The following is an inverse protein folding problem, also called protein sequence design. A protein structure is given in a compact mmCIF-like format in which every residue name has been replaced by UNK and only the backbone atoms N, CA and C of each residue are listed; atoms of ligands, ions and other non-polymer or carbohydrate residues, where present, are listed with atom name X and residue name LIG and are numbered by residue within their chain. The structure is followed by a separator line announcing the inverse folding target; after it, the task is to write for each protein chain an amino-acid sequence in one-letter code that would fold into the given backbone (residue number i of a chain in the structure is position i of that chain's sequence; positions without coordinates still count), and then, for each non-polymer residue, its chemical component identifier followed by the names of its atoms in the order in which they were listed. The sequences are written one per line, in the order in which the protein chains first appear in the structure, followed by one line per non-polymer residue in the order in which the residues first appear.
data_IF_939592283866
#
_entry.id   IF_939592283866
#
_cell.length_a   1.000
_cell.length_b   1.000
_cell.length_c   1.000
_cell.angle_alpha   90.00
_cell.angle_beta   90.00
_cell.angle_gamma   90.00
#
_symmetry.space_group_name_H-M   'P 1'
#
loop_
_entity.id
_entity.type
_entity.pdbx_description
1 polymer ?
#
# COMPACT_ATOMS: atom_id res chain seq x y z
N UNK A 1 6.86 -24.42 2.48
CA UNK A 1 5.73 -23.81 1.30
C UNK A 1 6.95 -23.07 0.43
N UNK A 2 7.89 -22.58 1.05
CA UNK A 2 8.34 -21.39 -0.49
C UNK A 2 8.98 -22.26 -1.37
N UNK A 3 9.55 -23.65 -0.59
CA UNK A 3 10.15 -24.81 -1.37
C UNK A 3 9.43 -25.95 -2.59
N UNK A 4 8.18 -25.73 -2.18
CA UNK A 4 7.39 -26.07 -3.39
C UNK A 4 6.47 -24.79 -4.36
N UNK A 5 6.69 -23.51 -4.20
CA UNK A 5 6.76 -22.72 -4.84
C UNK A 5 7.28 -22.55 -5.99
N UNK A 6 8.81 -22.94 -5.68
CA UNK A 6 9.82 -22.66 -6.29
C UNK A 6 9.92 -23.94 -7.42
N UNK A 7 9.16 -25.17 -7.10
CA UNK A 7 8.65 -26.40 -7.59
C UNK A 7 7.90 -26.15 -8.63
N UNK A 8 7.47 -25.57 -8.30
CA UNK A 8 6.06 -25.29 -9.55
C UNK A 8 4.84 -26.26 -9.05
N UNK A 9 4.94 -26.74 -7.57
CA UNK A 9 4.02 -28.08 -7.21
C UNK A 9 3.05 -27.49 -6.13
N UNK A 10 1.95 -26.34 -6.99
CA UNK A 10 0.77 -25.62 -6.85
C UNK A 10 -0.04 -26.65 -5.50
N UNK A 11 -0.90 -28.08 -6.13
CA UNK A 11 -1.50 -28.92 -5.81
C UNK A 11 -0.97 -29.45 -4.05
N UNK A 12 0.56 -29.70 -3.97
CA UNK A 12 0.91 -29.83 -2.79
C UNK A 12 1.28 -29.06 -1.69
N UNK A 13 1.48 -27.42 -1.98
CA UNK A 13 1.33 -26.62 -1.32
C UNK A 13 -0.15 -26.03 -0.48
N UNK A 14 -1.03 -25.94 -2.13
CA UNK A 14 -2.52 -25.61 -1.38
C UNK A 14 -2.68 -27.02 -0.16
N UNK A 15 -2.59 -28.05 -0.41
CA UNK A 15 -2.85 -29.33 0.58
C UNK A 15 -1.91 -28.84 2.08
N UNK A 16 -1.13 -28.44 1.86
CA UNK A 16 -0.69 -28.46 2.87
C UNK A 16 -1.14 -27.14 3.44
N UNK A 17 -1.31 -26.45 3.01
CA UNK A 17 -2.37 -24.55 3.16
C UNK A 17 -3.36 -25.09 4.17
N UNK A 18 -4.34 -25.90 3.29
CA UNK A 18 -5.67 -27.02 4.41
C UNK A 18 -4.95 -27.40 5.32
N UNK A 19 -4.62 -28.02 5.40
CA UNK A 19 -4.11 -29.19 6.52
C UNK A 19 -3.73 -28.34 7.90
N UNK A 20 -3.22 -27.46 7.72
CA UNK A 20 -2.24 -26.49 8.71
C UNK A 20 -3.04 -24.98 8.93
N UNK A 21 -4.48 -24.78 8.12
CA UNK A 21 -4.82 -23.50 8.23
C UNK A 21 -5.24 -22.96 10.11
N UNK A 22 -5.61 -23.82 10.53
CA UNK A 22 -5.94 -23.70 11.76
C UNK A 22 -4.33 -23.37 13.05
N UNK A 23 -3.31 -23.61 12.82
CA UNK A 23 -2.26 -23.79 13.00
C UNK A 23 -1.48 -22.67 13.17
N UNK A 24 -1.73 -21.83 12.11
CA UNK A 24 -1.08 -20.50 11.20
C UNK A 24 -2.19 -19.48 11.28
N UNK A 25 -3.37 -19.23 11.93
CA UNK A 25 -4.35 -18.09 11.55
C UNK A 25 -3.39 -16.66 12.09
N UNK A 26 -2.90 -16.17 13.16
CA UNK A 26 -1.91 -15.52 13.40
C UNK A 26 -0.54 -15.49 13.19
N UNK A 27 0.09 -15.73 11.58
CA UNK A 27 1.48 -15.83 11.69
C UNK A 27 1.41 -14.89 10.93
N UNK A 28 2.12 -13.62 10.66
CA UNK A 28 2.32 -12.78 9.61
C UNK A 28 3.15 -13.56 8.96
N UNK A 29 4.14 -14.25 8.84
CA UNK A 29 5.33 -14.38 8.07
C UNK A 29 4.25 -15.58 6.75
N UNK A 30 3.13 -16.44 7.56
CA UNK A 30 2.44 -17.01 6.71
C UNK A 30 1.81 -16.06 5.85
N UNK A 31 0.77 -15.21 6.48
CA UNK A 31 -0.18 -14.25 5.62
C UNK A 31 0.77 -13.51 4.61
N UNK A 32 1.83 -13.13 4.30
CA UNK A 32 2.87 -13.09 3.81
C UNK A 32 3.27 -13.96 2.43
N UNK A 33 3.35 -15.07 3.04
CA UNK A 33 3.67 -15.74 1.77
C UNK A 33 2.30 -16.55 1.08
N UNK A 34 1.54 -16.45 1.73
CA UNK A 34 0.24 -16.31 1.41
C UNK A 34 0.08 -15.62 0.30
N UNK A 35 0.09 -14.28 0.45
CA UNK A 35 0.19 -12.92 -0.23
C UNK A 35 1.08 -13.00 -1.75
N UNK A 36 2.12 -13.51 -1.35
CA UNK A 36 3.26 -13.67 -2.54
C UNK A 36 2.91 -14.88 -3.31
N UNK A 37 2.43 -15.75 -3.15
CA UNK A 37 1.95 -17.29 -3.55
C UNK A 37 0.88 -16.61 -4.62
N UNK A 38 -0.28 -16.48 -3.88
CA UNK A 38 -1.24 -15.48 -4.90
C UNK A 38 -1.46 -14.95 -5.45
N UNK A 39 -0.01 -13.90 -5.45
CA UNK A 39 0.30 -12.95 -6.68
C UNK A 39 0.96 -13.74 -8.06
N UNK A 40 1.71 -14.32 -7.52
CA UNK A 40 2.59 -15.06 -8.59
C UNK A 40 1.38 -15.93 -9.05
N UNK A 41 0.44 -16.73 -8.63
CA UNK A 41 -0.86 -17.53 -9.58
C UNK A 41 -1.51 -16.40 -10.19
N UNK A 42 -1.35 -15.30 -9.97
CA UNK A 42 -2.35 -14.39 -11.14
C UNK A 42 -3.96 -14.13 -9.94
N UNK A 43 -3.76 -14.40 -8.56
CA UNK A 43 -5.01 -14.18 -7.76
C UNK A 43 -4.74 -12.88 -6.86
N UNK A 44 -4.88 -12.16 -7.66
CA UNK A 44 -4.36 -10.98 -7.27
C UNK A 44 -5.30 -10.14 -6.37
N UNK A 45 -6.58 -10.85 -6.72
CA UNK A 45 -7.76 -10.31 -5.14
C UNK A 45 -7.09 -10.96 -4.08
N UNK A 46 -7.27 -11.84 -3.69
CA UNK A 46 -6.37 -12.85 -2.57
C UNK A 46 -5.51 -12.17 -1.94
N UNK A 47 -3.87 -12.07 -2.77
CA UNK A 47 -3.13 -11.87 -3.06
C UNK A 47 -3.04 -10.29 -1.86
N UNK A 48 -3.21 -9.44 -2.73
CA UNK A 48 -3.25 -7.61 -1.77
C UNK A 48 -4.39 -7.82 -1.16
N UNK A 49 -5.29 -8.80 -0.48
CA UNK A 49 -6.08 -9.16 0.60
C UNK A 49 -4.93 -9.66 1.80
N UNK A 50 -4.48 -10.61 1.35
CA UNK A 50 -3.54 -10.98 2.48
C UNK A 50 -2.20 -10.27 2.67
N UNK A 51 -1.89 -9.71 1.72
CA UNK A 51 -0.53 -8.53 1.80
C UNK A 51 -0.86 -7.58 2.95
N UNK A 52 -2.39 -7.54 3.17
CA UNK A 52 -2.40 -6.46 4.45
C UNK A 52 -1.85 -6.93 5.82
N UNK A 53 -2.00 -8.15 5.70
CA UNK A 53 -1.19 -8.77 6.90
C UNK A 53 0.39 -8.39 7.00
N UNK A 54 0.84 -8.18 6.29
CA UNK A 54 2.02 -7.56 6.19
C UNK A 54 2.79 -6.71 7.74
N UNK A 55 4.37 -7.14 8.15
CA UNK A 55 4.75 -6.45 9.15
C UNK A 55 5.27 -5.02 8.55
N UNK A 56 3.93 -4.24 8.86
CA UNK A 56 4.27 -2.69 8.45
C UNK A 56 4.61 -1.68 9.63
N UNK A 57 5.59 -1.11 9.51
CA UNK A 57 5.99 -0.30 10.42
C UNK A 57 4.55 1.19 10.47
N UNK A 58 4.07 1.12 11.41
CA UNK A 58 3.18 2.32 11.84
C UNK A 58 4.17 3.49 12.32
N UNK A 59 4.05 4.41 11.63
CA UNK A 59 4.59 5.78 11.99
C UNK A 59 3.49 6.56 13.22
N UNK A 60 4.69 6.29 13.95
CA UNK A 60 3.96 6.84 15.56
C UNK A 60 3.52 8.19 15.79
N UNK A 61 3.97 9.15 14.82
CA UNK A 61 3.32 10.65 14.67
C UNK A 61 1.42 10.23 14.08
N UNK A 62 1.42 8.47 13.32
CA UNK A 62 0.26 9.10 13.18
C UNK A 62 -0.50 8.16 13.42
N UNK A 63 -0.54 7.38 14.59
CA UNK A 63 -0.82 6.43 15.77
C UNK A 63 -2.50 6.60 16.36
N UNK A 64 -2.76 8.25 16.18
CA UNK A 64 -4.17 8.34 17.01
C UNK A 64 -4.78 9.10 15.91
N UNK A 65 -4.43 8.65 14.44
CA UNK A 65 -5.32 9.27 13.06
C UNK A 65 -6.05 7.49 12.96
N UNK A 66 -8.27 7.82 12.63
CA UNK A 66 -7.97 6.62 11.95
C UNK A 66 -7.55 5.99 10.79
N UNK A 67 -7.07 4.84 10.59
CA UNK A 67 -7.17 4.17 9.80
C UNK A 67 -8.48 4.15 8.26
N UNK A 68 -7.95 4.62 7.13
CA UNK A 68 -9.01 4.42 6.04
C UNK A 68 -9.49 3.22 5.57
N UNK A 69 -10.43 2.00 5.60
CA UNK A 69 -10.94 1.58 5.04
C UNK A 69 -11.58 1.39 3.67
N UNK A 70 -11.66 2.17 3.09
CA UNK A 70 -12.81 2.68 1.95
C UNK A 70 -14.03 3.14 1.95
N UNK A 71 -14.22 3.72 3.46
CA UNK A 71 -15.06 4.99 3.71
C UNK A 71 -15.20 6.14 2.53
N UNK A 72 -16.38 7.13 2.66
CA UNK A 72 -16.61 8.29 1.79
C UNK A 72 -15.67 8.94 1.97
N UNK A 73 -14.45 9.31 1.29
CA UNK A 73 -13.72 10.61 1.74
C UNK A 73 -13.27 11.90 0.82
N UNK A 74 -14.69 11.81 0.49
CA UNK A 74 -14.82 13.32 -0.87
C UNK A 74 -14.43 14.92 -0.12
N UNK A 75 -14.53 15.07 1.25
CA UNK A 75 -14.36 16.08 1.69
C UNK A 75 -13.34 16.26 3.24
N UNK A 76 -13.07 14.84 3.21
CA UNK A 76 -11.74 14.58 4.02
C UNK A 76 -10.26 14.55 3.67
N UNK A 77 -9.13 14.89 4.58
CA UNK A 77 -7.91 14.68 4.49
C UNK A 77 -7.65 13.83 4.60
N UNK A 78 -6.63 12.93 3.72
CA UNK A 78 -5.92 11.86 4.12
C UNK A 78 -4.47 12.04 4.01
N UNK A 79 -3.62 11.25 4.69
CA UNK A 79 -2.47 10.98 4.77
C UNK A 79 -1.92 9.74 4.48
N UNK A 80 -1.06 9.57 3.55
CA UNK A 80 0.08 8.50 3.07
C UNK A 80 1.11 8.41 3.20
N UNK A 81 1.20 7.30 3.96
CA UNK A 81 2.51 7.20 4.49
C UNK A 81 3.50 6.20 4.06
N UNK A 82 5.04 6.36 3.78
CA UNK A 82 5.72 5.35 3.62
C UNK A 82 5.79 4.48 4.58
N UNK A 83 5.53 2.98 4.66
CA UNK A 83 6.06 1.84 5.72
C UNK A 83 7.01 1.05 5.45
N UNK A 84 7.34 1.22 4.14
CA UNK A 84 8.76 -0.36 3.64
C UNK A 84 9.77 0.91 2.79
N UNK A 85 10.35 0.08 1.92
CA UNK A 85 11.54 0.73 1.24
C UNK A 85 11.34 2.13 0.17
N UNK A 86 12.16 2.51 -0.31
CA UNK A 86 12.15 3.47 -1.35
C UNK A 86 11.27 3.09 -2.85
N UNK A 87 11.16 1.82 -2.90
CA UNK A 87 10.95 1.32 -4.31
C UNK A 87 9.64 0.89 -3.90
N UNK A 88 9.20 0.54 -3.18
CA UNK A 88 7.59 1.03 -2.57
C UNK A 88 6.75 1.75 -3.14
N UNK A 89 7.65 3.03 -1.89
CA UNK A 89 7.32 4.32 -2.39
C UNK A 89 7.06 4.96 -3.74
N UNK A 90 8.24 4.46 -4.82
CA UNK A 90 7.88 4.79 -6.12
C UNK A 90 6.80 3.80 -6.87
N UNK A 91 6.75 2.42 -6.63
CA UNK A 91 6.27 1.46 -7.19
C UNK A 91 4.52 1.70 -6.97
N UNK A 92 4.25 2.22 -5.72
CA UNK A 92 2.76 2.23 -5.27
C UNK A 92 2.32 3.57 -5.10
N UNK A 93 3.09 4.66 -5.33
CA UNK A 93 2.50 5.99 -6.03
C UNK A 93 1.68 5.72 -7.07
N UNK A 94 2.10 5.25 -8.11
CA UNK A 94 0.57 5.65 -8.93
C UNK A 94 -1.20 5.44 -8.39
N UNK A 95 -1.09 4.60 -7.87
CA UNK A 95 -2.21 4.66 -6.44
C UNK A 95 -2.60 5.98 -5.96
N UNK A 96 -1.70 7.01 -5.53
CA UNK A 96 -2.30 8.25 -5.42
C UNK A 96 -3.54 8.91 -6.20
N UNK A 97 -2.99 8.74 -7.37
CA UNK A 97 -3.72 9.48 -8.73
C UNK A 97 -5.33 9.03 -7.99
N UNK A 98 -5.66 7.51 -8.35
CA UNK A 98 -7.13 7.29 -8.21
C UNK A 98 -7.71 8.09 -6.66
N UNK A 99 -7.03 8.23 -5.69
CA UNK A 99 -7.44 8.60 -4.19
C UNK A 99 -7.40 9.78 -4.20
N UNK A 100 -6.84 11.01 -4.95
CA UNK A 100 -7.19 12.05 -5.52
C UNK A 100 -8.46 12.51 -5.98
N UNK A 101 -8.79 11.43 -6.60
CA UNK A 101 -9.99 11.91 -7.10
C UNK A 101 -11.38 11.93 -5.88
N UNK A 102 -11.33 10.73 -4.96
CA UNK A 102 -12.40 10.95 -4.07
C UNK A 102 -11.78 11.35 -2.88
N UNK A 103 -10.96 11.76 -2.37
CA UNK A 103 -10.40 12.84 -1.14
C UNK A 103 -10.60 14.02 -1.85
N UNK A 104 -10.84 15.00 -0.47
CA UNK A 104 -10.50 16.77 -0.59
C UNK A 104 -9.17 16.65 -0.84
N UNK A 105 -8.42 16.18 -0.29
CA UNK A 105 -6.61 16.71 -0.32
C UNK A 105 -6.35 15.22 0.06
N UNK A 106 -4.82 14.56 -0.32
CA UNK A 106 -4.16 13.92 -0.43
C UNK A 106 -2.62 14.38 0.25
N UNK A 107 -2.08 14.10 1.15
CA UNK A 107 -0.50 14.57 1.71
C UNK A 107 -0.03 13.01 1.64
N UNK A 108 0.92 13.30 0.90
CA UNK A 108 2.33 11.95 1.07
C UNK A 108 3.51 12.30 1.65
N UNK A 109 3.84 11.38 2.51
CA UNK A 109 4.54 11.40 3.19
C UNK A 109 5.51 10.50 2.98
N UNK A 110 6.58 11.06 2.57
CA UNK A 110 8.25 10.44 1.93
C UNK A 110 9.14 10.73 2.65
N UNK A 111 10.44 9.94 2.38
CA UNK A 111 11.45 10.51 3.24
C UNK A 111 11.98 11.91 2.34
N UNK A 112 13.17 12.63 2.64
CA UNK A 112 13.40 13.87 2.08
C UNK A 112 14.28 13.71 0.63
N UNK A 113 15.14 12.31 0.73
CA UNK A 113 16.02 12.18 -0.60
C UNK A 113 15.08 11.65 -1.74
N UNK A 114 13.97 11.14 -1.65
CA UNK A 114 12.67 10.83 -2.51
C UNK A 114 12.27 11.66 -2.70
N UNK A 115 11.84 12.68 -2.11
CA UNK A 115 10.52 13.74 -2.35
C UNK A 115 10.69 14.67 -3.61
N UNK A 116 12.02 14.80 -4.11
CA UNK A 116 12.54 15.62 -5.52
C UNK A 116 11.81 14.33 -6.54
N UNK A 117 11.75 13.09 -6.53
CA UNK A 117 10.89 12.18 -7.30
C UNK A 117 9.55 12.51 -7.38
N UNK A 118 8.63 13.51 -7.08
CA UNK A 118 7.51 13.48 -6.68
C UNK A 118 7.06 14.80 -7.10
N UNK A 119 8.05 15.36 -8.11
CA UNK A 119 7.73 17.09 -8.41
C UNK A 119 6.75 17.53 -9.46
N UNK A 120 5.53 16.17 -9.84
CA UNK A 120 4.44 16.14 -10.58
C UNK A 120 3.52 17.12 -10.12
N UNK A 121 2.33 18.18 -10.90
CA UNK A 121 1.70 18.76 -9.96
C UNK A 121 0.13 17.87 -10.46
N UNK A 122 -0.30 17.50 -9.28
CA UNK A 122 -1.44 16.76 -9.56
C UNK A 122 -2.12 17.82 -8.08
N UNK A 123 -3.56 17.35 -9.03
CA UNK A 123 -4.85 18.58 -8.12
C UNK A 123 -5.09 17.94 -6.35
N UNK A 124 -5.11 18.57 -5.68
CA UNK A 124 -5.31 17.85 -4.60
C UNK A 124 -4.16 17.25 -4.40
N UNK A 125 -3.06 16.88 -4.44
CA UNK A 125 -2.11 16.08 -4.08
C UNK A 125 -0.69 16.89 -3.41
N UNK A 126 -0.58 16.77 -1.99
CA UNK A 126 1.06 17.72 -1.53
C UNK A 126 2.22 16.42 -1.46
N UNK A 127 3.40 16.78 -1.87
CA UNK A 127 4.11 15.63 -1.32
C UNK A 127 4.90 16.29 -0.20
N UNK A 128 5.25 15.26 0.92
CA UNK A 128 5.63 16.29 2.21
C UNK A 128 6.71 15.30 2.89
N UNK A 129 7.40 16.12 3.25
CA UNK A 129 8.42 15.24 4.81
C UNK A 129 7.79 15.18 5.75
N UNK A 130 7.99 14.36 6.74
CA UNK A 130 6.85 14.02 8.06
C UNK A 130 7.26 15.72 9.26
N UNK A 131 8.39 16.24 8.93
CA UNK A 131 8.20 17.33 9.63
C UNK A 131 7.07 18.70 9.36
N UNK A 132 7.30 18.54 8.06
CA UNK A 132 6.16 19.53 7.51
C UNK A 132 4.35 19.21 7.80
N UNK A 133 4.32 18.05 7.92
CA UNK A 133 2.86 17.61 8.81
C UNK A 133 2.91 17.31 10.01
N UNK A 134 3.82 18.17 11.12
CA UNK A 134 3.56 18.07 12.66
C UNK A 134 1.95 19.32 12.69
N UNK A 135 2.10 20.36 11.96
CA UNK A 135 0.62 21.25 12.09
C UNK A 135 -0.26 20.98 11.16
N UNK A 136 -0.36 19.81 10.58
CA UNK A 136 -1.66 19.19 9.59
C UNK A 136 -2.44 18.46 10.01
N UNK A 137 -3.57 18.49 10.06
CA UNK A 137 -4.38 17.72 10.43
C UNK A 137 -5.42 16.90 9.57
N UNK A 138 -5.49 15.75 9.33
CA UNK A 138 -6.12 14.73 8.50
C UNK A 138 -6.82 14.06 9.80
N UNK A 139 -7.61 13.30 8.65
CA UNK A 139 -8.96 12.97 9.09
C UNK A 139 -9.07 11.18 9.08
N UNK A 140 -8.34 10.74 7.62
CA UNK A 140 -7.41 9.18 7.80
C UNK A 140 -6.27 9.43 7.54
N UNK A 141 -5.42 7.89 7.96
CA UNK A 141 -4.57 7.75 7.29
C UNK A 141 -4.80 6.55 6.36
N UNK A 142 -3.45 6.00 5.77
CA UNK A 142 -3.41 4.88 4.98
C UNK A 142 -1.75 4.52 4.66
N UNK A 143 -1.33 3.61 4.97
CA UNK A 143 0.00 3.30 4.08
C UNK A 143 -0.25 3.10 3.12
N UNK A 144 1.19 3.56 1.89
CA UNK A 144 1.16 3.37 0.47
C UNK A 144 1.06 1.82 -0.02
N UNK A 145 0.97 0.78 0.41
CA UNK A 145 1.10 0.06 0.21
C UNK A 145 0.03 -0.97 -0.10
N UNK A 146 -1.10 -0.41 1.06
CA UNK A 146 -2.59 -0.86 1.50
C UNK A 146 -3.11 -0.23 0.22
N UNK A 147 -3.13 0.90 -0.44
CA UNK A 147 -3.77 1.60 -1.59
C UNK A 147 -4.03 0.60 -2.52
N UNK A 148 -3.34 -0.51 -3.05
CA UNK A 148 -3.29 -1.48 -3.86
C UNK A 148 -4.76 -1.97 -4.03
N UNK A 149 -4.65 -2.92 -2.75
CA UNK A 149 -5.98 -3.45 -2.74
C UNK A 149 -7.33 -2.76 -2.96
N UNK A 150 -7.45 -1.23 -3.03
CA UNK A 150 -8.52 -0.43 -3.63
C UNK A 150 -8.58 -0.20 -5.07
N UNK A 151 -7.68 -0.22 -5.55
CA UNK A 151 -7.13 0.80 -6.95
C UNK A 151 -6.10 -0.51 -7.65
N UNK A 152 -6.20 -1.73 -7.29
CA UNK A 152 -5.30 -2.70 -8.40
C UNK A 152 -6.03 -2.76 -9.32
N UNK A 153 -7.33 -2.74 -9.88
CA UNK A 153 -7.94 -3.00 -10.58
C UNK A 153 -8.02 -1.74 -12.24
N UNK A 154 -7.49 -0.79 -11.08
CA UNK A 154 -8.08 1.42 -12.05
C UNK A 154 -6.68 1.14 -13.04
N UNK A 155 -6.21 1.53 -14.64
CA UNK A 155 -6.05 2.31 -15.54
C UNK A 155 -5.71 3.13 -15.14
N UNK A 156 -3.96 3.29 -15.22
CA UNK A 156 -3.29 4.73 -14.99
C UNK A 156 -2.35 5.08 -16.32
N UNK A 157 -3.05 5.66 -16.65
CA UNK A 157 -2.95 6.67 -18.07
C UNK A 157 -2.20 8.21 -17.43
N UNK A 158 -2.28 8.42 -16.41
CA UNK A 158 -1.75 9.55 -15.46
C UNK A 158 -0.36 9.37 -14.67
N UNK A 159 -0.05 8.33 -14.89
CA UNK A 159 1.28 7.77 -13.86
C UNK A 159 2.47 9.04 -13.85
N UNK A 160 2.52 9.13 -15.58
CA UNK A 160 3.97 10.31 -15.82
C UNK A 160 3.71 11.14 -15.57
N UNK A 161 2.90 11.70 -14.87
CA UNK A 161 2.82 13.18 -14.20
C UNK A 161 2.96 13.17 -12.87
N UNK A 162 3.26 12.50 -11.95
CA UNK A 162 3.70 11.83 -10.66
C UNK A 162 5.80 12.51 -10.53
N UNK A 163 5.73 11.60 -11.29
CA UNK A 163 7.58 11.08 -11.62
C UNK A 163 7.80 11.90 -12.49
N UNK A 164 8.92 13.19 -12.50
CA UNK A 164 9.64 13.48 -13.70
C UNK A 164 11.04 13.06 -13.56
N UNK A 165 11.34 12.40 -14.66
CA UNK A 165 12.83 12.10 -14.83
C UNK A 165 13.21 13.39 -15.56
N UNK A 166 13.89 13.95 -15.00
CA UNK A 166 14.85 15.19 -15.61
C UNK A 166 15.74 14.58 -16.79
#
# INVERSE_FOLDING_TARGET
LILYSNLNKKDDRDKLLTTHKDRIKNDHKFYNYLALTSLYDGNFEDGWKYYEYRNSKTVDFFKNIKEWTGEKIISKNIVVFNEQGLGDSIQFSKYLIPLTKIAKNVTFVVQDNVKSLFNGEIKNLSVENLNSCKNKQFDFKIAIGSLIKFFFKEKFDDHENLIRTN
#
